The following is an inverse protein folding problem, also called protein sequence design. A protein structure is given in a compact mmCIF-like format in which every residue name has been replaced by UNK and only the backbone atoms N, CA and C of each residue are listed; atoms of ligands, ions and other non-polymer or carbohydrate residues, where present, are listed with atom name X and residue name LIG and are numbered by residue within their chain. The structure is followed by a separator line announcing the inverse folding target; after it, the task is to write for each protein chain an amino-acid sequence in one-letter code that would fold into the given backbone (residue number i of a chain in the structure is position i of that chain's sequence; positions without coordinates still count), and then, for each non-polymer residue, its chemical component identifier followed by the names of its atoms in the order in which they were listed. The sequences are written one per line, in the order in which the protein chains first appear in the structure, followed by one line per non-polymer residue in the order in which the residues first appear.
data_IF_876228294911
#
_entry.id   IF_876228294911
#
_cell.length_a   1.000
_cell.length_b   1.000
_cell.length_c   1.000
_cell.angle_alpha   90.00
_cell.angle_beta   90.00
_cell.angle_gamma   90.00
#
_symmetry.space_group_name_H-M   'P 1'
#
loop_
_entity.id
_entity.type
_entity.pdbx_description
1 polymer ?
#
# COMPACT_ATOMS: atom_id res chain seq x y z
N UNK A 1 -7.03 -24.80 -9.43
CA UNK A 1 -7.16 -25.18 -7.59
C UNK A 1 -8.02 -26.34 -7.15
N UNK A 2 -9.20 -26.59 -7.86
CA UNK A 2 -10.11 -27.67 -7.48
C UNK A 2 -9.47 -29.34 -7.76
N UNK A 3 -9.07 -29.22 -8.76
CA UNK A 3 -8.04 -30.57 -8.93
C UNK A 3 -7.16 -31.00 -8.19
N UNK A 4 -6.42 -29.97 -8.19
CA UNK A 4 -5.14 -29.72 -7.40
C UNK A 4 -5.60 -30.52 -5.75
N UNK A 5 -6.63 -29.89 -5.35
CA UNK A 5 -7.17 -30.56 -4.26
C UNK A 5 -7.93 -31.61 -3.83
N UNK A 6 -8.61 -31.95 -4.72
CA UNK A 6 -8.96 -33.51 -5.21
C UNK A 6 -7.47 -34.52 -4.99
N UNK A 7 -6.17 -34.07 -5.75
CA UNK A 7 -5.23 -35.05 -5.77
C UNK A 7 -4.38 -35.02 -4.33
N UNK A 8 -4.48 -34.01 -3.61
CA UNK A 8 -4.00 -34.48 -2.13
C UNK A 8 -5.05 -35.19 -1.30
N UNK A 9 -6.24 -35.16 -1.88
CA UNK A 9 -7.10 -36.02 -0.79
C UNK A 9 -8.09 -35.46 -0.04
N UNK A 10 -8.18 -34.04 0.01
CA UNK A 10 -9.13 -33.25 0.73
C UNK A 10 -10.02 -32.61 0.19
N UNK A 11 -11.51 -32.79 0.46
CA UNK A 11 -12.39 -31.84 0.17
C UNK A 11 -12.57 -31.02 -0.25
N UNK A 12 -12.99 -30.59 -1.60
CA UNK A 12 -12.55 -28.90 -2.25
C UNK A 12 -13.53 -28.37 -1.55
N UNK A 13 -15.00 -28.78 -1.16
CA UNK A 13 -16.30 -27.98 -0.65
C UNK A 13 -15.64 -27.40 1.05
N UNK A 14 -14.78 -28.41 1.41
CA UNK A 14 -14.10 -27.68 3.01
C UNK A 14 -13.09 -26.59 2.61
N UNK A 15 -12.28 -26.52 1.64
CA UNK A 15 -11.35 -25.49 1.24
C UNK A 15 -11.90 -24.34 1.02
N UNK A 16 -13.26 -24.54 0.70
CA UNK A 16 -14.19 -23.19 -0.22
C UNK A 16 -14.47 -22.85 1.33
N UNK A 17 -14.80 -23.36 2.01
CA UNK A 17 -15.83 -23.28 3.37
C UNK A 17 -14.77 -23.08 4.18
N UNK A 18 -13.70 -22.93 4.09
CA UNK A 18 -12.53 -22.30 4.88
C UNK A 18 -11.88 -21.00 4.37
N UNK A 19 -11.80 -21.12 3.04
CA UNK A 19 -11.98 -19.52 2.20
C UNK A 19 -12.63 -18.33 2.55
N UNK A 20 -13.92 -18.99 2.73
CA UNK A 20 -15.36 -17.74 3.11
C UNK A 20 -15.42 -17.37 4.62
N UNK A 21 -14.99 -18.97 5.39
CA UNK A 21 -15.16 -18.39 7.01
C UNK A 21 -13.41 -17.95 7.40
N UNK A 22 -12.75 -17.90 6.71
CA UNK A 22 -11.50 -17.27 6.66
C UNK A 22 -11.44 -15.92 6.15
N UNK A 23 -12.51 -15.60 5.56
CA UNK A 23 -12.66 -13.57 4.88
C UNK A 23 -13.40 -13.27 5.82
N UNK A 24 -14.63 -14.22 6.34
CA UNK A 24 -15.86 -13.22 6.96
C UNK A 24 -16.17 -13.75 8.30
N UNK A 25 -15.95 -14.97 8.87
CA UNK A 25 -16.12 -15.68 9.77
C UNK A 25 -16.04 -14.97 11.20
N UNK A 26 -15.47 -14.15 11.30
CA UNK A 26 -15.19 -13.39 12.36
C UNK A 26 -14.91 -11.85 12.41
N UNK A 27 -15.16 -10.82 13.22
CA UNK A 27 -15.93 -9.46 13.23
C UNK A 27 -14.18 -8.95 12.39
N UNK A 28 -13.13 -9.13 13.30
CA UNK A 28 -12.13 -8.94 12.97
C UNK A 28 -11.45 -9.26 11.69
N UNK A 29 -11.61 -10.04 11.13
CA UNK A 29 -11.55 -10.94 9.73
C UNK A 29 -12.09 -10.11 8.99
N UNK A 30 -13.37 -10.06 8.82
CA UNK A 30 -14.48 -8.84 8.06
C UNK A 30 -13.82 -7.49 8.21
N UNK A 31 -13.33 -6.98 8.89
CA UNK A 31 -12.62 -5.64 9.12
C UNK A 31 -11.57 -5.27 8.42
N UNK A 32 -10.49 -6.40 8.48
CA UNK A 32 -9.25 -6.80 7.83
C UNK A 32 -9.82 -6.50 5.87
N UNK A 33 -10.98 -7.67 5.60
CA UNK A 33 -11.20 -7.79 4.47
C UNK A 33 -12.05 -6.74 3.81
N UNK A 34 -12.91 -5.74 4.29
CA UNK A 34 -13.00 -4.47 4.11
C UNK A 34 -12.18 -3.61 3.97
N UNK A 35 -11.25 -3.63 4.96
CA UNK A 35 -9.64 -2.25 4.46
C UNK A 35 -9.00 -2.62 3.46
N UNK A 36 -8.76 -4.18 3.05
CA UNK A 36 -8.30 -4.54 2.24
C UNK A 36 -8.88 -4.53 0.70
N UNK A 37 -9.97 -4.50 0.56
CA UNK A 37 -10.99 -3.94 -0.52
C UNK A 37 -10.92 -2.74 -0.43
N UNK A 38 -11.17 -1.96 0.51
CA UNK A 38 -11.34 -0.59 0.31
C UNK A 38 -9.91 0.16 -0.73
N UNK A 39 -8.77 -0.50 0.09
CA UNK A 39 -7.30 -0.42 -0.52
C UNK A 39 -7.44 -0.62 -2.29
N UNK A 40 -7.77 -1.62 -2.34
CA UNK A 40 -8.13 -2.29 -3.83
C UNK A 40 -8.67 -1.50 -4.70
N UNK A 41 -10.05 -0.95 -4.32
CA UNK A 41 -11.13 -0.13 -4.73
C UNK A 41 -10.10 1.54 -5.07
N UNK A 42 -9.73 1.85 -4.36
CA UNK A 42 -8.71 3.46 -4.17
C UNK A 42 -7.75 3.26 -5.41
N UNK A 43 -7.45 1.94 -5.26
CA UNK A 43 -6.06 1.52 -6.74
C UNK A 43 -6.90 1.53 -7.87
N UNK A 44 -7.85 1.10 -7.55
CA UNK A 44 -9.03 0.82 -9.28
C UNK A 44 -9.51 2.38 -9.92
N UNK A 45 -9.77 2.95 -9.10
CA UNK A 45 -10.44 4.22 -9.21
C UNK A 45 -9.25 5.09 -9.89
N UNK A 46 -8.37 5.30 -9.38
CA UNK A 46 -7.30 5.95 -9.22
C UNK A 46 -6.30 5.42 -10.85
N UNK A 47 -6.42 4.12 -11.65
CA UNK A 47 -5.90 4.14 -12.52
C UNK A 47 -6.91 4.08 -13.91
N UNK A 48 -8.67 4.04 -13.17
CA UNK A 48 -9.37 4.41 -13.93
C UNK A 48 -9.31 5.57 -15.58
N UNK A 49 -8.29 6.77 -15.45
CA UNK A 49 -7.99 7.70 -16.26
C UNK A 49 -7.13 7.36 -17.14
N UNK A 50 -5.97 6.31 -16.46
CA UNK A 50 -5.19 5.83 -17.19
C UNK A 50 -5.58 4.67 -18.06
N UNK A 51 -6.25 4.32 -17.94
CA UNK A 51 -6.96 3.24 -18.70
C UNK A 51 -8.28 3.53 -20.03
N UNK A 52 -8.58 4.29 -19.68
CA UNK A 52 -9.28 5.05 -20.85
C UNK A 52 -8.55 5.93 -21.62
N UNK A 53 -7.09 6.67 -20.81
CA UNK A 53 -6.36 6.97 -22.14
C UNK A 53 -5.64 6.06 -22.66
N UNK A 54 -5.58 4.81 -22.88
CA UNK A 54 -5.01 3.72 -23.42
C UNK A 54 -3.84 3.76 -22.83
N UNK A 55 -3.46 4.19 -21.48
CA UNK A 55 -2.11 3.81 -20.83
C UNK A 55 -2.50 2.59 -19.91
N UNK A 56 -1.83 1.52 -20.19
CA UNK A 56 -1.84 0.43 -19.46
C UNK A 56 -0.31 0.20 -18.48
N UNK A 57 -1.42 0.94 -17.67
CA UNK A 57 0.02 1.33 -16.08
C UNK A 57 -0.46 -0.02 -14.90
N UNK A 58 0.60 -1.04 -15.02
CA UNK A 58 0.94 -2.19 -14.73
C UNK A 58 1.69 -1.78 -13.17
N UNK A 59 2.17 -0.14 -13.39
CA UNK A 59 3.16 0.15 -12.15
C UNK A 59 2.66 0.98 -10.87
N UNK A 60 1.27 0.70 -10.81
CA UNK A 60 0.73 1.03 -9.41
C UNK A 60 1.50 0.73 -8.05
N UNK A 61 1.75 -0.60 -8.22
CA UNK A 61 2.06 -0.88 -6.61
C UNK A 61 3.91 0.01 -6.44
N UNK A 62 4.19 -0.08 -7.47
CA UNK A 62 5.83 0.88 -7.48
C UNK A 62 5.42 1.96 -7.25
N UNK A 63 4.35 2.98 -7.55
CA UNK A 63 3.76 4.23 -6.99
C UNK A 63 3.74 3.83 -5.62
N UNK A 64 2.66 3.11 -5.43
CA UNK A 64 2.38 3.06 -3.80
C UNK A 64 3.45 2.80 -2.90
N UNK A 65 4.70 1.90 -3.20
CA UNK A 65 5.63 1.56 -2.23
C UNK A 65 7.11 3.25 -2.39
N UNK A 66 6.67 3.74 -3.46
CA UNK A 66 7.51 5.33 -3.42
C UNK A 66 6.84 5.95 -2.45
N UNK A 67 5.63 6.30 -3.10
CA UNK A 67 5.05 7.03 -2.05
C UNK A 67 5.01 6.55 -0.36
N UNK A 68 5.38 5.13 -0.61
CA UNK A 68 5.66 4.83 0.74
C UNK A 68 6.40 5.11 1.34
N UNK A 69 8.11 5.26 1.17
CA UNK A 69 8.81 5.42 1.46
C UNK A 69 8.85 7.06 1.78
N UNK A 70 8.47 7.64 1.28
CA UNK A 70 8.55 8.88 1.36
C UNK A 70 7.88 9.59 2.57
N UNK A 71 6.97 8.65 3.24
CA UNK A 71 5.63 8.66 3.98
C UNK A 71 6.88 8.00 5.35
N UNK A 72 7.43 7.09 4.85
CA UNK A 72 7.99 6.65 6.18
C UNK A 72 9.24 7.55 6.85
N UNK A 73 9.47 7.95 5.38
CA UNK A 73 11.05 8.69 5.86
C UNK A 73 10.32 10.45 6.49
N UNK A 74 9.46 10.74 6.20
CA UNK A 74 8.89 11.65 6.79
C UNK A 74 8.59 11.81 8.39
N UNK A 75 8.01 10.33 8.59
CA UNK A 75 7.18 10.06 9.73
C UNK A 75 8.84 9.64 10.93
N UNK A 76 10.02 9.12 10.40
CA UNK A 76 11.01 8.68 11.06
C UNK A 76 11.93 10.18 10.99
N UNK A 77 11.79 11.10 10.40
CA UNK A 77 12.44 12.05 10.50
C UNK A 77 12.00 13.23 11.27
N UNK A 78 10.62 13.78 11.27
CA UNK A 78 9.75 14.82 11.28
C UNK A 78 8.81 14.16 12.71
N UNK A 79 8.93 13.06 13.12
CA UNK A 79 8.33 12.20 14.50
C UNK A 79 8.63 13.12 15.42
N UNK A 80 7.50 13.44 16.27
CA UNK A 80 7.27 14.11 17.50
C UNK A 80 8.26 15.55 17.47
N UNK A 81 8.66 15.95 16.21
CA UNK A 81 9.29 17.70 15.93
C UNK A 81 8.18 18.27 15.81
N UNK A 82 7.09 17.82 15.05
CA UNK A 82 5.88 18.63 14.46
C UNK A 82 4.55 18.12 15.26
N UNK A 83 3.37 18.96 14.75
CA UNK A 83 2.04 18.71 15.63
C UNK A 83 1.60 17.35 14.34
N UNK A 84 0.94 16.35 14.89
CA UNK A 84 0.45 15.36 14.17
C UNK A 84 -0.51 15.21 12.93
N UNK A 85 -0.80 16.19 12.96
CA UNK A 85 -1.80 16.91 11.90
C UNK A 85 -0.78 17.81 10.74
N UNK A 86 -0.20 18.19 11.33
CA UNK A 86 0.44 18.95 9.97
C UNK A 86 1.61 17.63 9.43
N UNK A 87 2.23 16.69 10.14
CA UNK A 87 2.89 15.59 9.96
C UNK A 87 1.95 14.69 9.35
N UNK A 88 0.87 14.49 9.12
CA UNK A 88 -0.12 13.68 8.58
C UNK A 88 -0.29 14.39 7.28
N UNK A 89 -0.38 15.60 6.96
CA UNK A 89 -0.89 16.49 5.75
C UNK A 89 0.56 16.72 4.99
N UNK A 90 1.92 16.57 5.54
CA UNK A 90 3.15 16.33 4.89
C UNK A 90 3.62 15.27 4.31
N UNK A 91 2.94 13.94 4.99
CA UNK A 91 2.77 12.58 4.40
C UNK A 91 2.29 12.44 3.45
N UNK A 92 1.06 13.07 3.24
CA UNK A 92 0.04 12.78 2.00
C UNK A 92 0.84 13.46 0.89
N UNK A 93 1.07 14.58 1.47
CA UNK A 93 1.28 15.41 0.31
C UNK A 93 2.65 15.14 -0.76
N UNK A 94 3.59 14.87 0.71
CA UNK A 94 4.96 13.91 -0.03
C UNK A 94 4.62 12.19 -0.53
N UNK A 95 3.84 11.97 -0.12
CA UNK A 95 3.57 10.18 -0.70
C UNK A 95 2.66 10.98 -2.53
N UNK A 96 1.63 11.40 -2.54
CA UNK A 96 0.90 11.81 -3.44
C UNK A 96 2.37 12.16 -4.41
N UNK A 97 3.35 13.41 -4.18
CA UNK A 97 4.53 14.02 -5.35
C UNK A 97 5.26 12.74 -5.83
N UNK A 98 5.61 11.76 -4.89
CA UNK A 98 7.04 10.87 -5.14
C UNK A 98 6.10 9.99 -5.72
N UNK A 99 4.55 9.70 -5.45
CA UNK A 99 3.93 8.29 -6.42
C UNK A 99 3.69 8.91 -7.97
N UNK A 100 3.56 10.10 -8.11
CA UNK A 100 3.09 11.32 -9.14
C UNK A 100 4.55 10.98 -10.26
N UNK A 101 5.52 11.33 -9.56
CA UNK A 101 6.98 11.77 -10.44
C UNK A 101 7.21 9.84 -10.59
N UNK A 102 7.21 9.09 -9.55
CA UNK A 102 7.45 8.02 -10.37
C UNK A 102 6.39 7.39 -11.23
N UNK A 103 5.57 7.84 -11.43
CA UNK A 103 4.37 7.43 -12.52
C UNK A 103 4.63 8.38 -14.14
N UNK A 104 5.19 9.49 -13.92
CA UNK A 104 5.63 10.39 -14.89
C UNK A 104 6.74 9.60 -16.01
N UNK A 105 7.62 9.03 -15.25
CA UNK A 105 9.02 7.93 -15.22
C UNK A 105 8.45 7.40 -17.17
N UNK A 106 7.86 6.65 -16.67
CA UNK A 106 7.17 5.79 -17.82
C UNK A 106 6.13 6.09 -18.82
N UNK A 107 5.33 7.45 -18.32
CA UNK A 107 4.69 8.45 -19.47
C UNK A 107 5.15 8.78 -20.22
N UNK A 108 6.49 9.79 -19.73
CA UNK A 108 7.43 10.52 -20.39
C UNK A 108 8.30 9.35 -21.85
N UNK A 109 8.68 8.66 -21.40
CA UNK A 109 8.92 7.50 -22.24
C UNK A 109 8.39 6.81 -23.16
N UNK A 110 6.82 6.55 -22.57
CA UNK A 110 5.81 6.46 -23.91
C UNK A 110 5.71 7.37 -24.66
N UNK A 111 5.71 8.35 -24.24
CA UNK A 111 4.97 9.58 -25.34
C UNK A 111 6.16 10.21 -26.13
N UNK A 112 7.28 10.17 -25.50
CA UNK A 112 8.84 10.53 -26.30
C UNK A 112 9.53 9.36 -27.08
N UNK A 113 9.25 8.22 -26.41
CA UNK A 113 10.11 6.87 -27.31
C UNK A 113 9.17 5.75 -27.51
N UNK A 114 8.41 6.02 -27.59
CA UNK A 114 6.70 5.26 -27.90
C UNK A 114 7.55 3.58 -27.44
N UNK A 115 8.03 3.55 -25.87
CA UNK A 115 8.52 2.61 -25.50
C UNK A 115 6.79 1.41 -25.10
N UNK A 116 6.89 0.47 -24.80
CA UNK A 116 5.67 -0.40 -24.40
C UNK A 116 5.88 0.05 -22.84
N UNK A 117 4.62 0.67 -22.69
CA UNK A 117 4.19 1.35 -21.49
C UNK A 117 4.37 0.07 -20.52
N UNK A 118 3.31 -1.21 -20.83
CA UNK A 118 3.20 -2.08 -19.38
C UNK A 118 4.52 -3.36 -18.95
N UNK A 119 5.59 -3.30 -20.00
CA UNK A 119 6.81 -3.53 -19.79
C UNK A 119 7.53 -2.70 -18.97
N UNK A 120 7.46 -1.55 -19.42
CA UNK A 120 8.01 -0.28 -18.50
C UNK A 120 7.44 -0.41 -17.10
N UNK A 121 6.13 0.17 -16.58
CA UNK A 121 5.97 0.03 -15.74
C UNK A 121 5.60 -0.91 -14.70
N UNK A 122 6.27 -2.27 -15.30
CA UNK A 122 6.41 -3.57 -14.60
C UNK A 122 7.84 -3.61 -14.26
N UNK A 123 8.78 -3.31 -15.12
CA UNK A 123 10.17 -3.06 -14.78
C UNK A 123 10.54 -1.96 -13.75
N UNK A 124 9.71 -0.69 -13.44
CA UNK A 124 9.67 0.00 -12.43
C UNK A 124 8.85 -0.39 -11.45
N UNK A 125 8.58 -1.73 -11.13
CA UNK A 125 7.78 -2.04 -9.76
C UNK A 125 8.38 -2.81 -9.34
N UNK A 126 9.91 -3.72 -10.17
CA UNK A 126 10.94 -4.00 -9.14
C UNK A 126 12.01 -3.29 -9.10
N UNK A 127 12.39 -2.28 -9.45
CA UNK A 127 13.02 -1.20 -9.45
C UNK A 127 12.36 -0.49 -7.82
N UNK A 128 11.38 -0.54 -7.65
CA UNK A 128 10.77 0.40 -6.45
C UNK A 128 10.77 -0.60 -5.32
N UNK A 129 10.54 -2.51 -5.83
CA UNK A 129 10.91 -3.16 -4.49
C UNK A 129 12.42 -3.00 -3.84
N UNK A 130 13.45 -2.97 -4.72
CA UNK A 130 14.88 -2.88 -4.66
C UNK A 130 14.83 -1.74 -3.46
N UNK A 131 14.14 -0.29 -4.31
CA UNK A 131 14.36 0.89 -2.85
C UNK A 131 13.88 0.75 -2.23
N UNK A 132 12.78 -0.04 -1.56
CA UNK A 132 12.24 -0.48 -0.63
C UNK A 132 12.95 -1.23 0.34
N UNK A 133 13.74 -2.35 0.04
CA UNK A 133 14.58 -3.22 0.79
C UNK A 133 16.12 -2.00 1.15
N UNK A 134 16.10 -1.44 0.04
CA UNK A 134 17.50 -0.35 0.74
C UNK A 134 16.75 0.25 1.67
N UNK A 135 15.47 0.75 1.53
CA UNK A 135 14.95 1.76 2.88
C UNK A 135 14.95 1.11 3.95
N UNK A 136 14.47 -0.01 3.75
CA UNK A 136 14.72 -1.14 5.17
C UNK A 136 15.79 -1.16 5.34
N UNK A 137 17.04 -1.39 5.12
CA UNK A 137 18.58 -1.53 5.50
C UNK A 137 18.86 -0.71 6.14
N UNK A 138 18.35 0.30 5.80
CA UNK A 138 19.06 1.76 6.02
C UNK A 138 18.08 2.73 7.22
N UNK A 139 17.16 2.01 7.37
CA UNK A 139 16.40 2.46 8.53
C UNK A 139 16.05 1.53 9.76
N UNK A 140 16.75 0.36 9.58
CA UNK A 140 16.21 -0.81 10.42
C UNK A 140 16.61 -0.86 11.64
N UNK A 141 15.56 -1.42 12.91
CA UNK A 141 15.83 -0.65 14.09
C UNK A 141 14.84 -2.66 14.54
N UNK A 142 15.89 -3.08 15.84
CA UNK A 142 17.47 -3.07 15.60
C UNK A 142 18.25 -3.35 14.25
N UNK A 143 19.93 -2.66 13.98
CA UNK A 143 20.33 -2.72 13.21
C UNK A 143 20.72 -4.52 12.82
N UNK A 144 20.89 -4.96 11.51
CA UNK A 144 20.52 -6.33 11.10
C UNK A 144 19.55 -7.54 11.80
N UNK A 145 18.27 -6.63 12.02
CA UNK A 145 17.28 -7.72 12.13
C UNK A 145 16.05 -7.27 10.17
N UNK A 146 16.92 -6.27 9.55
CA UNK A 146 15.46 -6.12 8.08
C UNK A 146 14.56 -5.70 8.23
N UNK A 147 14.40 -5.30 9.45
CA UNK A 147 13.09 -4.68 9.92
C UNK A 147 12.98 -3.54 10.36
N UNK A 148 12.21 -2.46 9.94
CA UNK A 148 11.91 -1.02 10.35
C UNK A 148 11.24 -0.68 12.22
N UNK A 149 10.28 -2.49 12.16
CA UNK A 149 9.62 -2.68 13.54
C UNK A 149 8.25 -1.38 13.22
N UNK A 150 8.03 -0.98 14.71
CA UNK A 150 6.82 0.04 14.54
C UNK A 150 7.65 1.35 14.69
N UNK A 151 6.83 2.21 13.56
CA UNK A 151 7.81 3.69 13.69
C UNK A 151 6.66 4.29 14.39
N UNK A 152 7.91 5.38 15.58
CA UNK A 152 7.20 6.12 16.39
C UNK A 152 6.25 5.36 17.55
N UNK A 153 6.62 4.51 17.68
CA UNK A 153 5.31 3.43 19.24
C UNK A 153 5.21 4.37 19.97
N UNK A 154 6.15 5.08 20.49
CA UNK A 154 6.13 5.58 21.96
C UNK A 154 5.46 6.86 21.67
N UNK A 155 5.45 7.94 20.58
CA UNK A 155 5.43 8.86 20.45
C UNK A 155 3.49 9.19 19.55
N UNK A 156 3.49 8.06 18.98
CA UNK A 156 2.38 7.99 17.69
C UNK A 156 2.19 9.11 16.74
N UNK A 157 3.56 9.67 17.08
CA UNK A 157 3.38 10.72 15.95
C UNK A 157 3.33 9.77 14.71
N UNK A 158 2.64 10.77 13.52
CA UNK A 158 1.89 10.16 12.03
C UNK A 158 1.29 9.38 12.22
N UNK A 159 0.54 8.65 13.24
CA UNK A 159 -0.54 7.81 13.71
C UNK A 159 -1.62 8.65 13.32
N UNK A 160 -3.04 8.03 11.86
CA UNK A 160 -3.94 8.31 11.83
C UNK A 160 -4.59 7.91 13.45
N UNK A 161 -5.68 9.15 13.72
CA UNK A 161 -6.55 9.02 15.14
C UNK A 161 -7.37 7.77 15.09
N UNK A 162 -7.69 7.73 16.07
CA UNK A 162 -9.01 6.22 15.83
C UNK A 162 -10.16 7.25 15.73
N UNK A 163 -10.92 6.07 15.42
CA UNK A 163 -12.38 6.55 14.82
C UNK A 163 -13.38 5.93 16.73
N UNK A 164 -13.74 6.14 17.21
CA UNK A 164 -14.82 6.29 17.98
C UNK A 164 -14.08 5.17 19.36
N UNK A 165 -13.35 5.12 20.07
CA UNK A 165 -13.15 4.53 20.92
C UNK A 165 -13.04 2.98 20.73
N UNK A 166 -13.43 2.55 19.41
CA UNK A 166 -13.32 1.12 18.77
C UNK A 166 -12.17 0.70 18.91
N UNK A 167 -11.69 -0.43 19.65
CA UNK A 167 -10.22 -1.01 19.95
C UNK A 167 -9.88 -2.08 18.70
N UNK A 168 -10.49 -1.33 17.62
CA UNK A 168 -10.40 -2.28 16.16
C UNK A 168 -8.91 -1.16 15.62
N UNK A 169 -7.74 -1.33 15.33
CA UNK A 169 -6.70 -0.88 14.66
C UNK A 169 -7.23 -1.02 13.65
N UNK A 170 -7.87 -1.04 12.87
CA UNK A 170 -8.29 -1.01 11.43
C UNK A 170 -9.66 0.40 10.92
N UNK A 171 -9.76 0.81 12.05
CA UNK A 171 -11.23 1.88 12.15
C UNK A 171 -9.90 3.23 11.49
N UNK A 172 -8.77 3.52 11.55
CA UNK A 172 -7.99 4.46 11.37
C UNK A 172 -7.51 4.71 9.65
N UNK A 173 -7.75 3.07 9.09
CA UNK A 173 -7.53 3.29 6.96
C UNK A 173 -8.87 3.40 6.57
N UNK A 174 -9.70 3.29 7.43
CA UNK A 174 -11.43 3.57 7.15
C UNK A 174 -12.02 5.18 6.73
N UNK A 175 -11.18 6.26 7.80
CA UNK A 175 -11.33 7.22 7.79
C UNK A 175 -10.45 7.73 6.95
N UNK A 176 -9.35 7.59 6.66
CA UNK A 176 -8.49 7.69 5.30
C UNK A 176 -9.06 7.64 4.06
N UNK A 177 -9.60 6.17 4.03
CA UNK A 177 -10.39 6.13 2.72
C UNK A 177 -11.84 6.85 2.50
N UNK A 178 -12.30 7.48 3.74
CA UNK A 178 -13.84 8.31 3.64
C UNK A 178 -13.54 9.79 2.96
N UNK A 179 -12.50 10.11 3.41
CA UNK A 179 -11.73 11.75 2.90
C UNK A 179 -11.53 11.90 1.39
N UNK A 180 -10.68 10.62 0.84
CA UNK A 180 -10.02 10.31 -0.35
C UNK A 180 -11.27 10.06 -1.34
N UNK A 181 -12.05 9.74 -1.25
CA UNK A 181 -13.75 9.41 -1.69
C UNK A 181 -14.62 10.19 -1.91
#
# INVERSE_FOLDING_TARGET
AAVIVLVTGVNPLGVYEALVTGAVGNPRRLWVTIRESGILLLIAVGLTPAFRMRFWNIGAEGQILVGGIASAGLMILLGGKLPNALLLLLMLVCSMLFGMVWGLVPAYCKARYHTNETLFTLMMNYVALQLVTFAICFWENPKGSNSIGTINQATRAGWFPRIGGTGFAGSQYIFGLCIIL
#
